data_IF_016140726956
#
_entry.id   IF_016140726956
#
_cell.length_a   1.000
_cell.length_b   1.000
_cell.length_c   1.000
_cell.angle_alpha   90.00
_cell.angle_beta   90.00
_cell.angle_gamma   90.00
#
_symmetry.space_group_name_H-M   'P 1'
#
loop_
_entity.id
_entity.type
_entity.pdbx_description
1 polymer ?
#
# COMPACT_ATOMS: atom_id res chain seq x y z
N UNK A 1 -8.69 0.13 17.30
CA UNK A 1 -8.81 0.47 16.14
C UNK A 1 -7.36 0.33 15.82
N UNK A 2 -6.90 1.58 15.79
CA UNK A 2 -5.36 2.15 15.71
C UNK A 2 -3.99 1.55 15.87
N UNK A 3 -4.24 1.30 17.50
CA UNK A 3 -3.27 0.18 18.16
C UNK A 3 -3.17 -1.10 17.22
N UNK A 4 -4.22 -1.82 16.51
CA UNK A 4 -4.62 -3.22 16.43
C UNK A 4 -3.65 -2.80 14.62
N UNK A 5 -3.69 -1.52 14.26
CA UNK A 5 -3.77 -1.27 13.00
C UNK A 5 -1.70 -1.34 13.25
N UNK A 6 -1.74 -0.22 14.09
CA UNK A 6 -0.40 -0.10 14.31
C UNK A 6 0.55 -1.52 14.66
N UNK A 7 -0.17 -2.43 15.71
CA UNK A 7 0.62 -3.64 15.89
C UNK A 7 1.29 -4.10 14.43
N UNK A 8 -0.43 -4.25 14.25
CA UNK A 8 -0.29 -5.21 12.48
C UNK A 8 1.19 -4.90 11.90
N UNK A 9 1.42 -3.85 11.82
CA UNK A 9 2.30 -2.79 10.93
C UNK A 9 4.02 -3.01 11.56
N UNK A 10 3.68 -3.10 12.46
CA UNK A 10 4.87 -3.09 12.53
C UNK A 10 5.54 -5.09 12.90
N UNK A 11 4.21 -5.41 12.95
CA UNK A 11 4.34 -7.13 13.18
C UNK A 11 5.04 -7.11 11.15
N UNK A 12 4.15 -6.98 10.34
CA UNK A 12 4.27 -6.58 8.88
C UNK A 12 5.84 -6.05 8.76
N UNK A 13 6.14 -5.27 9.48
CA UNK A 13 7.43 -4.64 8.94
C UNK A 13 8.67 -5.30 9.55
N UNK A 14 8.83 -6.02 10.67
CA UNK A 14 9.20 -7.28 11.23
C UNK A 14 9.35 -8.37 10.36
N UNK A 15 8.29 -8.95 9.53
CA UNK A 15 8.98 -9.93 8.91
C UNK A 15 9.21 -9.37 7.30
N UNK A 16 8.72 -8.33 7.05
CA UNK A 16 9.75 -7.83 5.77
C UNK A 16 11.22 -7.82 5.79
N UNK A 17 11.60 -7.51 6.98
CA UNK A 17 12.89 -6.83 7.09
C UNK A 17 13.70 -8.50 7.38
N UNK A 18 12.69 -9.50 7.90
CA UNK A 18 13.26 -11.00 7.94
C UNK A 18 13.33 -11.34 6.41
N UNK A 19 12.66 -11.36 5.68
CA UNK A 19 12.50 -11.31 4.61
C UNK A 19 13.78 -10.72 3.35
N UNK A 20 14.03 -9.47 3.53
CA UNK A 20 15.02 -8.29 2.90
C UNK A 20 16.10 -9.49 3.50
N UNK A 21 17.00 -9.60 4.74
CA UNK A 21 17.78 -10.67 5.57
C UNK A 21 17.86 -11.65 4.63
N UNK A 22 16.20 -12.55 4.31
CA UNK A 22 17.16 -13.62 3.89
C UNK A 22 17.25 -13.60 2.39
N UNK A 23 16.61 -12.63 1.38
CA UNK A 23 16.67 -12.46 -0.08
C UNK A 23 17.67 -12.74 -0.59
N UNK A 24 17.98 -13.69 -1.28
CA UNK A 24 18.99 -14.34 -2.05
C UNK A 24 19.96 -13.33 -3.66
N UNK A 25 19.42 -12.32 -3.90
CA UNK A 25 19.82 -11.58 -4.80
C UNK A 25 20.30 -9.90 -4.19
N UNK A 26 19.90 -9.79 -3.21
CA UNK A 26 20.19 -8.38 -2.73
C UNK A 26 21.67 -8.75 -1.89
N UNK A 27 22.36 -7.71 -2.45
CA UNK A 27 23.80 -7.31 -1.86
C UNK A 27 23.48 -7.19 -0.16
N UNK A 28 24.78 -7.16 0.93
CA UNK A 28 24.93 -6.44 2.02
C UNK A 28 24.48 -5.69 2.22
N UNK A 29 25.37 -4.54 0.60
CA UNK A 29 24.96 -2.97 0.86
C UNK A 29 23.84 -2.56 1.08
N UNK A 30 22.68 -3.46 -0.27
CA UNK A 30 21.54 -2.42 -0.19
C UNK A 30 20.68 -3.03 0.36
N UNK A 31 20.69 -4.56 1.07
CA UNK A 31 19.77 -5.24 2.08
C UNK A 31 20.44 -4.16 3.33
N UNK A 32 21.53 -3.58 3.85
CA UNK A 32 21.71 -2.60 4.78
C UNK A 32 20.84 -1.55 4.54
N UNK A 33 20.72 -0.77 3.54
CA UNK A 33 20.08 0.56 3.28
C UNK A 33 18.49 -0.10 3.62
N UNK A 34 17.98 -0.90 2.85
CA UNK A 34 16.48 -0.97 2.73
C UNK A 34 16.22 -1.31 4.54
N UNK A 35 16.42 -2.54 4.94
CA UNK A 35 16.16 -2.52 6.20
C UNK A 35 16.79 -1.27 7.27
N UNK A 36 17.08 -0.33 7.10
CA UNK A 36 17.49 0.97 7.77
C UNK A 36 16.55 2.11 7.25
N UNK A 37 15.66 2.04 5.68
CA UNK A 37 14.97 2.39 5.40
C UNK A 37 13.20 2.27 6.55
N UNK A 38 13.12 0.87 6.55
CA UNK A 38 12.06 -0.22 6.87
C UNK A 38 11.96 0.25 8.17
N UNK A 39 13.22 0.32 8.72
CA UNK A 39 13.08 0.73 10.14
C UNK A 39 12.96 1.95 10.59
N UNK A 40 13.18 3.16 10.04
CA UNK A 40 12.74 4.51 10.27
C UNK A 40 11.07 5.01 9.56
N UNK A 41 11.10 3.57 8.77
CA UNK A 41 9.61 4.30 8.51
C UNK A 41 8.41 4.64 9.11
N UNK A 42 7.78 5.81 9.17
CA UNK A 42 7.19 5.97 9.91
C UNK A 42 5.59 5.98 9.79
N UNK A 43 4.82 5.63 10.55
CA UNK A 43 3.22 5.54 10.91
C UNK A 43 2.49 6.56 11.12
N UNK A 44 1.37 7.09 10.51
CA UNK A 44 0.84 8.38 10.69
C UNK A 44 -0.81 7.36 10.48
N UNK A 45 -1.44 6.92 11.73
CA UNK A 45 -3.01 5.94 11.78
C UNK A 45 -3.18 6.89 12.12
N UNK A 46 -4.94 7.22 11.80
CA UNK A 46 -6.12 7.38 12.33
C UNK A 46 -5.92 9.15 12.53
N UNK A 47 -5.97 9.44 13.86
CA UNK A 47 -5.86 10.91 14.22
C UNK A 47 -4.65 11.68 14.53
N UNK A 48 -4.37 12.66 14.01
CA UNK A 48 -2.62 13.22 14.88
C UNK A 48 -3.04 13.78 16.18
N UNK A 49 -2.11 13.59 17.21
CA UNK A 49 -1.88 13.92 18.37
C UNK A 49 -2.48 14.88 18.68
N UNK A 50 -1.91 16.23 17.83
CA UNK A 50 -2.25 17.43 17.66
C UNK A 50 -3.52 17.92 16.92
N UNK A 51 -4.72 18.07 17.04
CA UNK A 51 -5.79 18.68 16.17
C UNK A 51 -5.32 20.77 16.00
N UNK A 52 -4.79 20.77 15.28
CA UNK A 52 -4.39 22.26 14.72
C UNK A 52 -6.09 23.00 14.97
N UNK A 53 -5.69 24.65 15.53
CA UNK A 53 -7.21 24.97 15.59
C UNK A 53 -7.89 25.60 13.85
N UNK A 54 -8.81 25.10 13.83
CA UNK A 54 -9.65 25.26 13.11
C UNK A 54 -9.88 26.89 13.02
N UNK A 55 -10.09 27.57 11.57
CA UNK A 55 -9.60 28.74 11.30
C UNK A 55 -11.50 29.44 11.71
N UNK A 56 -11.54 30.64 12.29
CA UNK A 56 -12.67 31.29 12.97
C UNK A 56 -12.99 32.36 11.80
N UNK A 57 -13.70 31.37 10.69
CA UNK A 57 -14.04 32.09 9.48
C UNK A 57 -15.93 32.50 8.84
N UNK A 58 -16.54 33.30 8.52
CA UNK A 58 -17.30 33.57 8.20
C UNK A 58 -18.28 32.48 7.66
N UNK A 59 -18.46 30.82 7.94
CA UNK A 59 -19.32 30.07 7.21
C UNK A 59 -20.80 30.36 7.14
N UNK A 60 -21.66 29.60 6.24
CA UNK A 60 -22.86 29.52 6.11
C UNK A 60 -23.14 28.08 6.35
N UNK A 61 -24.35 28.14 7.02
CA UNK A 61 -24.97 26.40 7.44
C UNK A 61 -25.09 26.31 6.23
N UNK A 62 -25.86 26.42 5.87
CA UNK A 62 -26.63 26.35 4.15
C UNK A 62 -26.03 25.55 2.94
N UNK A 63 -24.72 26.80 2.74
CA UNK A 63 -24.02 26.87 1.93
C UNK A 63 -21.95 25.71 2.00
N UNK A 64 -22.39 24.56 1.74
CA UNK A 64 -20.97 24.29 1.70
C UNK A 64 -19.75 24.86 0.32
N UNK A 65 -20.43 24.51 -0.54
CA UNK A 65 -19.87 26.07 -1.48
C UNK A 65 -19.05 26.88 -1.53
N UNK A 66 -19.92 28.22 -0.78
CA UNK A 66 -19.01 29.09 0.01
C UNK A 66 -18.81 28.67 0.78
N UNK A 67 -18.52 28.16 2.08
CA UNK A 67 -17.39 27.56 2.67
C UNK A 67 -16.77 27.19 2.74
N UNK A 68 -16.39 26.29 1.24
CA UNK A 68 -15.01 25.69 0.55
C UNK A 68 -14.63 26.59 -0.05
N UNK A 69 -14.92 27.88 -0.39
CA UNK A 69 -14.33 29.50 -1.01
C UNK A 69 -13.92 30.24 -0.02
N UNK A 70 -14.55 30.23 0.62
CA UNK A 70 -13.77 31.40 2.58
C UNK A 70 -12.96 30.51 2.73
N UNK A 71 -12.58 28.81 3.04
CA UNK A 71 -11.07 28.18 3.24
C UNK A 71 -10.34 28.25 2.51
N UNK A 72 -10.54 28.24 1.23
CA UNK A 72 -9.57 27.54 -0.03
C UNK A 72 -8.85 29.34 -0.09
N UNK A 73 -9.78 30.83 0.42
CA UNK A 73 -9.15 32.00 -0.02
C UNK A 73 -8.72 32.73 1.41
N UNK A 74 -8.39 32.07 2.79
CA UNK A 74 -8.13 31.87 3.46
C UNK A 74 -6.85 31.28 3.73
N UNK A 75 -6.81 30.08 2.97
CA UNK A 75 -5.25 29.72 2.78
C UNK A 75 -4.25 30.18 2.08
N UNK A 76 -5.57 30.72 0.60
CA UNK A 76 -4.68 31.22 -0.25
C UNK A 76 -3.64 32.58 0.23
N UNK A 77 -4.31 33.70 1.08
CA UNK A 77 -3.81 34.22 1.95
C UNK A 77 -2.66 34.41 2.97
N UNK A 78 -2.73 33.14 3.60
CA UNK A 78 -1.52 32.17 4.46
C UNK A 78 -0.60 32.12 3.06
N UNK A 79 -0.49 31.63 2.13
CA UNK A 79 0.45 31.29 1.47
C UNK A 79 1.09 32.66 0.76
N UNK A 80 0.55 34.01 0.49
CA UNK A 80 0.37 34.90 -0.11
C UNK A 80 1.53 35.52 0.73
N UNK A 81 1.66 35.43 2.60
CA UNK A 81 2.62 35.92 3.44
C UNK A 81 4.03 35.59 3.41
N UNK A 82 3.99 34.42 2.51
CA UNK A 82 4.86 33.52 2.39
C UNK A 82 5.68 34.10 1.78
N UNK A 83 5.61 34.97 0.46
CA UNK A 83 6.33 35.33 -0.38
C UNK A 83 7.11 36.19 -0.11
N UNK A 84 8.12 35.80 -1.01
CA UNK A 84 9.98 36.66 -0.31
C UNK A 84 10.02 35.45 0.97
N UNK A 85 9.64 34.93 1.44
CA UNK A 85 10.41 34.02 2.80
C UNK A 85 11.21 33.15 2.50
N UNK A 86 11.99 32.83 3.00
CA UNK A 86 13.22 32.09 3.22
C UNK A 86 12.78 30.83 3.74
N UNK A 87 12.02 29.27 3.04
CA UNK A 87 11.39 28.34 3.73
C UNK A 87 12.58 28.19 5.01
N UNK A 88 13.45 28.58 5.47
CA UNK A 88 14.35 28.15 6.62
C UNK A 88 13.69 29.18 8.25
N UNK A 89 13.40 30.71 7.43
CA UNK A 89 12.87 31.57 8.00
C UNK A 89 11.55 31.36 8.28
N UNK A 90 10.87 30.81 8.64
CA UNK A 90 9.69 30.65 8.73
C UNK A 90 9.00 29.27 9.67
N UNK A 91 9.91 29.46 11.03
CA UNK A 91 9.70 28.29 12.24
C UNK A 91 8.22 28.17 12.14
N UNK A 92 7.50 29.12 12.36
CA UNK A 92 6.23 29.31 12.74
C UNK A 92 5.07 28.63 12.02
N UNK A 93 5.37 28.24 10.73
CA UNK A 93 4.44 27.72 9.89
C UNK A 93 4.18 26.53 10.39
N UNK A 94 2.95 26.10 10.68
CA UNK A 94 2.49 24.47 10.57
C UNK A 94 2.33 24.10 9.07
N UNK A 95 3.75 23.59 8.86
CA UNK A 95 3.40 22.69 7.18
C UNK A 95 2.29 21.71 6.98
N UNK A 96 1.89 21.12 8.56
CA UNK A 96 0.60 20.83 8.56
C UNK A 96 -0.40 20.95 8.10
N UNK A 97 -0.69 22.68 7.94
CA UNK A 97 -2.16 23.17 7.33
C UNK A 97 -1.97 22.79 5.75
N UNK A 98 -0.41 23.40 5.63
CA UNK A 98 -0.57 22.74 4.05
C UNK A 98 -0.20 21.31 3.63
N UNK A 99 -0.79 20.28 4.26
CA UNK A 99 -0.54 18.89 3.56
C UNK A 99 -1.11 18.61 2.68
N UNK A 100 -0.66 17.77 1.96
CA UNK A 100 -1.69 17.49 0.26
C UNK A 100 -2.87 16.55 0.81
N UNK A 101 -3.65 16.74 -0.32
CA UNK A 101 -4.72 16.48 -0.36
C UNK A 101 -4.38 14.59 -0.07
N UNK A 102 -5.28 14.16 0.70
CA UNK A 102 -5.36 12.71 1.23
C UNK A 102 -4.74 12.35 2.59
N UNK A 103 -4.32 13.42 3.77
CA UNK A 103 -4.35 12.92 4.79
C UNK A 103 -5.43 13.60 5.57
N UNK A 104 -6.49 14.29 5.40
CA UNK A 104 -7.39 14.38 6.04
C UNK A 104 -8.43 13.28 6.70
N UNK A 105 -8.52 13.51 7.56
CA UNK A 105 -9.05 12.48 8.50
C UNK A 105 -10.45 11.75 7.56
N UNK A 106 -11.37 12.36 7.02
CA UNK A 106 -12.32 11.81 6.06
C UNK A 106 -12.04 10.95 5.12
N UNK A 107 -11.16 11.23 4.56
CA UNK A 107 -10.21 10.48 3.07
C UNK A 107 -10.35 8.52 3.29
N UNK A 108 -11.12 8.24 2.59
CA UNK A 108 -11.20 6.51 2.76
C UNK A 108 -10.07 6.53 1.70
N UNK A 109 -9.24 5.89 2.24
CA UNK A 109 -7.47 5.83 1.39
C UNK A 109 -6.36 5.53 2.59
N UNK A 110 -5.49 4.62 1.82
CA UNK A 110 -4.15 4.90 2.74
C UNK A 110 -3.04 5.06 2.11
N UNK A 111 -1.70 5.21 2.06
CA UNK A 111 -0.66 5.57 0.72
C UNK A 111 0.92 5.65 1.77
N UNK A 112 1.24 5.37 1.05
CA UNK A 112 3.02 5.56 1.60
C UNK A 112 3.40 6.49 0.68
N UNK A 113 4.21 7.19 1.69
CA UNK A 113 4.68 8.91 1.20
C UNK A 113 6.53 8.67 0.52
N UNK A 114 7.17 8.82 -0.37
CA UNK A 114 8.52 8.38 -0.24
C UNK A 114 9.00 9.64 0.21
N UNK A 115 8.76 11.08 0.35
CA UNK A 115 9.68 12.21 0.61
C UNK A 115 9.92 12.41 2.06
N UNK A 116 8.44 11.23 2.72
CA UNK A 116 8.24 11.70 4.28
C UNK A 116 9.21 10.37 4.92
N UNK A 117 9.22 9.11 4.14
CA UNK A 117 9.36 8.05 4.31
C UNK A 117 8.17 7.30 5.48
N UNK A 118 6.59 7.73 5.35
CA UNK A 118 6.04 7.66 6.04
C UNK A 118 4.48 6.79 5.13
N UNK A 119 3.96 5.70 5.89
CA UNK A 119 2.18 5.65 5.83
C UNK A 119 1.59 6.43 6.79
N UNK A 120 0.31 7.03 5.87
CA UNK A 120 -0.92 7.48 6.51
C UNK A 120 -1.86 6.90 5.97
N UNK A 121 -3.05 6.68 7.32
CA UNK A 121 -3.55 5.79 6.95
C UNK A 121 -4.97 6.62 7.63
N UNK A 122 -5.55 7.69 7.12
CA UNK A 122 -6.95 8.49 7.71
C UNK A 122 -7.79 7.64 8.63
N UNK A 123 -8.44 8.67 9.07
CA UNK A 123 -9.34 7.94 10.40
C UNK A 123 -10.79 7.06 9.65
N UNK A 124 -10.94 7.61 8.40
CA UNK A 124 -12.12 6.82 7.86
C UNK A 124 -12.01 5.68 7.57
N UNK A 125 -10.32 5.55 7.28
CA UNK A 125 -10.34 3.82 6.25
C UNK A 125 -10.19 2.69 7.62
N UNK A 126 -10.92 3.20 9.02
CA UNK A 126 -10.25 2.43 10.08
C UNK A 126 -12.30 2.23 10.80
N UNK A 127 -12.75 1.72 9.52
CA UNK A 127 -14.34 1.51 9.74
C UNK A 127 -14.51 0.20 8.90
N UNK A 128 -15.69 -0.39 9.24
CA UNK A 128 -15.98 -1.12 8.14
C UNK A 128 -16.13 -0.54 6.73
N UNK A 129 -16.12 -1.34 5.97
CA UNK A 129 -15.41 -2.56 5.89
C UNK A 129 -14.32 -3.21 5.91
N UNK A 130 -13.33 -2.07 5.94
CA UNK A 130 -11.56 -2.22 5.94
C UNK A 130 -11.34 -2.82 7.13
N UNK A 131 -11.98 -3.03 8.55
CA UNK A 131 -11.66 -3.64 9.34
C UNK A 131 -13.20 -3.86 10.63
N UNK A 132 -13.07 -5.06 10.38
CA UNK A 132 -14.45 -5.78 11.32
C UNK A 132 -14.07 -6.81 12.64
N UNK A 133 -13.87 -5.91 13.86
CA UNK A 133 -13.98 -6.79 14.88
C UNK A 133 -15.29 -7.66 15.60
N UNK A 134 -16.21 -7.12 15.12
CA UNK A 134 -17.80 -7.50 15.47
C UNK A 134 -18.09 -8.85 15.07
N UNK A 135 -18.13 -8.92 13.74
CA UNK A 135 -18.70 -9.55 12.59
C UNK A 135 -17.24 -10.73 12.26
N UNK A 136 -16.16 -10.23 12.24
CA UNK A 136 -15.34 -11.07 11.40
C UNK A 136 -13.99 -11.43 12.05
N UNK A 137 -13.21 -12.46 11.63
CA UNK A 137 -12.20 -13.23 12.17
C UNK A 137 -10.81 -12.78 11.63
N UNK A 138 -9.71 -12.83 11.95
CA UNK A 138 -8.40 -12.36 11.50
C UNK A 138 -8.21 -12.32 10.22
N UNK A 139 -8.54 -13.84 9.54
CA UNK A 139 -8.15 -13.69 8.20
C UNK A 139 -8.96 -12.69 7.37
N UNK A 140 -10.34 -12.30 7.49
CA UNK A 140 -11.29 -10.73 7.04
C UNK A 140 -10.26 -9.67 7.21
N UNK A 141 -9.94 -9.60 8.50
CA UNK A 141 -9.17 -8.29 9.07
C UNK A 141 -7.39 -8.15 7.49
N UNK A 142 -7.17 -9.55 7.92
CA UNK A 142 -5.55 -9.28 7.36
C UNK A 142 -5.99 -9.12 5.67
N UNK A 143 -7.01 -9.84 5.19
CA UNK A 143 -7.74 -9.63 3.75
C UNK A 143 -7.31 -8.10 3.28
N UNK A 144 -8.65 -7.27 4.13
CA UNK A 144 -8.33 -5.92 4.09
C UNK A 144 -7.95 -5.28 4.92
N UNK A 145 -7.77 -4.86 5.61
CA UNK A 145 -6.47 -3.55 6.26
C UNK A 145 -5.32 -3.88 6.32
N UNK A 146 -5.15 -5.43 6.29
CA UNK A 146 -3.76 -6.15 6.54
C UNK A 146 -2.72 -5.87 5.53
N UNK A 147 -4.18 -6.29 4.23
CA UNK A 147 -3.50 -6.74 2.77
C UNK A 147 -2.94 -5.00 2.19
N UNK A 148 -4.04 -4.16 2.72
CA UNK A 148 -3.41 -2.41 2.53
C UNK A 148 -2.37 -2.25 3.25
N UNK A 149 -1.94 -2.62 4.20
CA UNK A 149 -0.77 -2.29 4.94
C UNK A 149 0.49 -3.05 4.57
N UNK A 150 0.27 -4.33 4.16
CA UNK A 150 0.90 -4.71 3.44
C UNK A 150 1.74 -4.58 2.26
N UNK A 151 0.68 -3.60 1.66
CA UNK A 151 1.13 -2.88 0.38
C UNK A 151 1.48 -1.25 0.20
N UNK A 152 1.47 -1.00 1.60
CA UNK A 152 2.03 0.43 1.77
C UNK A 152 3.25 0.24 2.16
N UNK A 153 3.68 -0.64 3.22
CA UNK A 153 4.68 -1.14 3.40
C UNK A 153 5.97 -1.17 2.03
N UNK A 154 5.26 -2.37 1.05
CA UNK A 154 5.74 -2.52 -0.15
C UNK A 154 6.46 -1.44 -1.24
N UNK A 155 5.85 -0.18 -0.68
CA UNK A 155 5.83 1.07 -1.56
C UNK A 155 6.88 1.92 -1.49
N UNK A 156 7.60 1.33 -0.02
CA UNK A 156 8.58 1.79 0.81
C UNK A 156 10.44 1.34 -0.42
N UNK A 157 9.76 0.00 -1.34
CA UNK A 157 10.65 -0.50 -1.99
C UNK A 157 10.51 -0.76 -3.14
N UNK A 158 9.41 -0.31 -3.60
CA UNK A 158 8.89 -0.13 -5.04
C UNK A 158 9.72 0.43 -6.55
N UNK A 159 9.66 0.39 -7.57
CA UNK A 159 10.08 1.32 -8.67
C UNK A 159 10.12 2.15 -8.13
N UNK A 160 9.20 3.16 -7.48
CA UNK A 160 9.50 4.98 -7.17
C UNK A 160 10.20 4.95 -5.36
N UNK A 161 9.34 4.17 -4.82
CA UNK A 161 10.28 4.38 -3.18
C UNK A 161 11.65 4.19 -2.90
N UNK A 162 11.71 3.20 -4.38
CA UNK A 162 13.76 2.81 -3.89
C UNK A 162 14.41 3.57 -4.59
N UNK A 163 14.02 4.85 -5.12
CA UNK A 163 14.74 5.79 -5.21
C UNK A 163 15.37 6.60 -4.14
N UNK A 164 14.41 6.70 -3.37
CA UNK A 164 14.17 7.57 -2.20
C UNK A 164 14.84 6.82 -0.43
N UNK A 165 15.69 7.23 -0.04
CA UNK A 165 16.66 6.76 1.00
C UNK A 165 15.53 6.81 2.02
N UNK A 166 16.23 6.59 3.51
CA UNK A 166 15.69 6.55 4.79
C UNK A 166 14.68 7.78 5.65
N UNK A 167 15.64 9.02 4.74
CA UNK A 167 15.21 10.57 5.07
C UNK A 167 14.76 10.60 3.99
N UNK A 168 13.78 10.19 3.41
CA UNK A 168 12.81 10.40 1.96
C UNK A 168 13.60 12.12 1.26
N UNK A 169 14.99 11.31 0.77
CA UNK A 169 15.75 12.39 0.12
C UNK A 169 16.00 11.33 -1.77
N UNK A 170 15.75 12.02 -2.26
CA UNK A 170 16.05 11.22 -3.81
C UNK A 170 17.41 10.79 -3.71
N UNK A 171 17.85 9.55 -3.79
CA UNK A 171 19.55 8.90 -3.61
C UNK A 171 19.17 7.65 -4.16
N UNK A 172 20.29 7.38 -4.77
CA UNK A 172 21.03 6.24 -5.58
C UNK A 172 21.38 5.35 -4.55
N UNK A 173 20.76 4.78 -3.42
CA UNK A 173 21.39 3.43 -2.36
C UNK A 173 21.72 1.66 -2.87
N UNK A 174 21.50 1.53 -4.61
CA UNK A 174 21.18 0.37 -4.84
C UNK A 174 22.92 0.15 -5.65
N UNK A 175 23.27 -1.15 -5.80
CA UNK A 175 24.28 -1.40 -6.20
C UNK A 175 23.91 -1.13 -7.50
N UNK A 176 25.09 -1.19 -8.59
CA UNK A 176 24.33 -1.85 -10.29
C UNK A 176 23.63 -2.67 -10.53
N UNK A 177 24.08 -4.00 -9.88
CA UNK A 177 24.21 -5.70 -10.24
C UNK A 177 22.81 -5.68 -9.56
N UNK A 178 22.44 -5.22 -8.33
CA UNK A 178 20.88 -5.28 -7.43
C UNK A 178 20.12 -4.61 -8.17
N UNK A 179 20.49 -3.21 -8.64
CA UNK A 179 19.47 -2.72 -9.64
C UNK A 179 18.94 -3.29 -10.90
N UNK A 180 19.94 -4.04 -11.26
CA UNK A 180 19.91 -4.39 -12.77
C UNK A 180 19.19 -6.06 -12.73
N UNK A 181 19.53 -6.61 -11.52
CA UNK A 181 18.59 -7.17 -11.21
C UNK A 181 17.08 -7.37 -11.32
N UNK A 182 16.86 -6.24 -10.01
CA UNK A 182 15.27 -5.75 -9.94
C UNK A 182 14.70 -5.33 -11.51
N UNK A 183 15.17 -4.95 -12.01
CA UNK A 183 14.78 -4.38 -13.56
C UNK A 183 14.12 -5.58 -14.03
N UNK A 184 14.81 -7.04 -14.16
CA UNK A 184 14.33 -7.80 -14.43
C UNK A 184 13.19 -8.74 -13.94
N UNK A 185 13.25 -8.86 -12.40
CA UNK A 185 11.77 -8.34 -11.67
C UNK A 185 10.50 -7.60 -12.29
N UNK A 186 10.31 -6.38 -12.08
CA UNK A 186 9.84 -5.56 -12.76
C UNK A 186 9.27 -6.15 -14.22
N UNK A 187 10.53 -6.51 -14.81
CA UNK A 187 9.95 -6.83 -16.21
C UNK A 187 9.46 -7.91 -16.31
N UNK A 188 9.66 -9.23 -15.70
CA UNK A 188 8.29 -10.25 -15.08
C UNK A 188 6.86 -9.71 -14.78
N UNK A 189 7.11 -8.76 -13.52
CA UNK A 189 5.62 -8.21 -13.45
C UNK A 189 4.84 -7.60 -14.40
N UNK A 190 5.65 -7.02 -14.88
CA UNK A 190 4.70 -6.53 -16.22
C UNK A 190 4.45 -7.11 -17.03
N UNK A 191 4.93 -8.31 -17.42
CA UNK A 191 4.50 -9.13 -18.66
C UNK A 191 3.41 -10.22 -18.12
N UNK A 192 3.34 -10.05 -16.63
CA UNK A 192 2.50 -11.42 -15.94
C UNK A 192 0.56 -10.52 -16.25
N UNK A 193 0.83 -9.13 -15.56
CA UNK A 193 -0.31 -8.41 -15.66
C UNK A 193 -1.01 -8.21 -17.38
N UNK A 194 0.38 -7.67 -17.91
CA UNK A 194 -0.34 -7.58 -19.71
C UNK A 194 -0.69 -8.95 -19.70
N UNK A 195 0.00 -9.93 -19.90
CA UNK A 195 -0.49 -11.47 -20.38
C UNK A 195 -1.67 -11.59 -19.76
N UNK A 196 -2.52 -11.59 -18.53
CA UNK A 196 -3.16 -11.71 -17.42
C UNK A 196 -4.75 -10.54 -18.42
N UNK A 197 -4.26 -9.35 -18.62
CA UNK A 197 -5.08 -8.36 -19.10
C UNK A 197 -5.67 -9.04 -20.74
N UNK A 198 -4.34 -9.23 -21.63
CA UNK A 198 -4.46 -9.88 -22.46
C UNK A 198 -5.22 -11.45 -23.01
N UNK A 199 -5.80 -12.11 -22.04
CA UNK A 199 -6.50 -13.49 -21.53
C UNK A 199 -7.83 -13.12 -22.05
N UNK A 200 -8.34 -11.77 -21.36
CA UNK A 200 -9.02 -11.27 -21.48
C UNK A 200 -9.66 -10.49 -22.83
N UNK A 201 -9.01 -9.98 -23.10
CA UNK A 201 -8.90 -9.45 -24.83
C UNK A 201 -8.93 -7.88 -24.52
N UNK A 202 -7.90 -7.57 -23.39
CA UNK A 202 -7.95 -6.19 -23.09
C UNK A 202 -6.22 -6.10 -23.00
N UNK A 203 -6.08 -4.91 -23.80
CA UNK A 203 -4.93 -3.94 -24.09
C UNK A 203 -4.24 -2.96 -22.99
N UNK A 204 -3.36 -3.60 -22.14
CA UNK A 204 -3.29 -2.70 -21.06
C UNK A 204 -1.18 -2.69 -21.00
N UNK A 205 -0.98 -1.30 -20.86
CA UNK A 205 0.39 -0.58 -20.34
C UNK A 205 0.55 -1.24 -18.95
N UNK A 206 1.22 -2.60 -18.61
CA UNK A 206 1.61 -2.44 -17.26
C UNK A 206 2.74 -1.96 -16.60
N UNK A 207 3.71 -1.10 -17.83
CA UNK A 207 4.88 -0.01 -17.23
C UNK A 207 3.80 1.06 -16.40
N UNK A 208 3.02 1.19 -16.59
CA UNK A 208 2.33 2.94 -16.18
C UNK A 208 2.46 2.61 -14.11
N UNK A 209 1.79 1.66 -14.25
CA UNK A 209 1.24 1.14 -12.61
C UNK A 209 2.31 0.37 -12.09
N UNK A 210 3.52 0.02 -12.81
CA UNK A 210 4.12 -1.25 -12.43
C UNK A 210 3.98 -1.19 -10.20
N UNK A 211 4.43 -0.49 -10.06
CA UNK A 211 4.61 -0.02 -8.57
C UNK A 211 3.54 -0.70 -8.02
N UNK A 212 2.48 -0.11 -7.92
CA UNK A 212 1.28 -0.68 -7.31
C UNK A 212 1.17 -2.25 -7.48
N UNK A 213 1.82 -2.78 -8.82
CA UNK A 213 1.46 -4.04 -9.11
C UNK A 213 2.43 -4.76 -8.25
N UNK A 214 3.78 -4.24 -8.23
CA UNK A 214 5.17 -4.83 -6.98
C UNK A 214 4.36 -4.79 -5.57
N UNK A 215 3.63 -3.44 -5.66
CA UNK A 215 3.09 -3.66 -4.06
C UNK A 215 1.79 -4.79 -3.70
N UNK A 216 1.19 -5.02 -4.49
CA UNK A 216 0.07 -6.07 -4.81
C UNK A 216 0.87 -7.06 -4.01
N UNK A 217 1.45 -7.43 -5.13
CA UNK A 217 2.33 -9.02 -4.83
C UNK A 217 3.45 -9.06 -3.81
N UNK A 218 3.84 -8.24 -3.10
CA UNK A 218 4.82 -7.93 -2.08
C UNK A 218 3.72 -8.34 -1.10
N UNK A 219 2.77 -7.67 -0.95
CA UNK A 219 1.91 -6.86 0.38
C UNK A 219 1.14 -8.33 0.74
N UNK A 220 0.69 -9.06 -0.43
CA UNK A 220 -0.18 -9.87 -0.38
C UNK A 220 0.60 -11.38 0.22
N UNK A 221 2.12 -11.02 -0.45
CA UNK A 221 2.73 -12.10 0.37
C UNK A 221 3.13 -12.18 1.35
N UNK A 222 3.59 -10.85 1.79
CA UNK A 222 3.61 -10.49 2.98
C UNK A 222 2.67 -11.20 4.64
N UNK A 223 1.36 -10.30 3.78
CA UNK A 223 0.12 -10.86 4.75
C UNK A 223 -0.18 -12.30 4.89
N UNK A 224 0.26 -13.26 3.60
CA UNK A 224 0.32 -14.96 3.84
C UNK A 224 1.33 -15.02 5.04
N UNK A 225 2.50 -14.75 4.77
CA UNK A 225 3.49 -15.34 5.46
C UNK A 225 2.74 -15.02 7.46
N UNK A 226 2.64 -14.04 7.60
CA UNK A 226 1.97 -13.13 8.82
C UNK A 226 0.67 -14.54 8.98
N UNK A 227 0.15 -14.30 8.37
CA UNK A 227 -1.09 -15.47 8.53
C UNK A 227 -0.33 -16.61 8.89
N UNK A 228 0.40 -17.50 7.97
CA UNK A 228 0.46 -18.42 8.35
C UNK A 228 1.83 -18.91 9.90
N UNK A 229 2.88 -17.66 9.95
CA UNK A 229 3.26 -17.53 11.16
C UNK A 229 2.22 -17.40 12.24
N UNK A 230 1.55 -16.73 12.25
CA UNK A 230 0.80 -16.52 13.19
C UNK A 230 -0.58 -18.10 14.04
N UNK A 231 -0.81 -18.68 12.90
CA UNK A 231 -1.20 -20.08 13.20
C UNK A 231 -0.27 -21.00 13.41
N UNK A 232 0.75 -21.25 13.47
CA UNK A 232 1.75 -22.11 13.95
C UNK A 232 2.33 -21.75 15.20
N UNK A 233 2.42 -20.65 14.99
CA UNK A 233 2.77 -20.06 16.78
C UNK A 233 1.60 -20.38 18.29
N UNK A 234 0.27 -20.17 17.63
CA UNK A 234 -0.69 -20.45 18.56
C UNK A 234 -1.73 -21.50 17.92
N UNK A 235 -1.15 -22.80 17.26
CA UNK A 235 -2.08 -23.80 17.02
C UNK A 235 -2.58 -24.77 18.36
N UNK A 236 -2.43 -24.43 19.41
CA UNK A 236 -2.58 -25.17 20.92
C UNK A 236 -4.16 -24.17 21.28
N UNK A 237 -4.27 -23.41 20.24
CA UNK A 237 -5.41 -22.54 20.90
C UNK A 237 -6.53 -22.58 19.80
N UNK A 238 -7.71 -23.33 20.17
CA UNK A 238 -8.78 -24.01 19.36
C UNK A 238 -9.39 -22.70 17.91
N UNK A 239 -9.42 -21.77 18.86
CA UNK A 239 -9.96 -20.20 17.80
C UNK A 239 -8.46 -20.06 17.09
N UNK A 240 -7.74 -20.35 16.89
CA UNK A 240 -6.68 -19.69 16.05
C UNK A 240 -6.42 -21.25 15.23
N UNK A 241 -6.65 -22.73 15.56
CA UNK A 241 -6.50 -23.64 14.61
C UNK A 241 -7.09 -23.33 13.64
N UNK A 242 -8.17 -23.49 13.70
CA UNK A 242 -9.39 -22.95 12.83
C UNK A 242 -9.30 -21.41 11.60
N UNK A 243 -7.88 -20.89 12.30
CA UNK A 243 -7.79 -20.15 11.18
C UNK A 243 -7.44 -20.81 9.72
N UNK A 244 -8.07 -19.77 8.70
CA UNK A 244 -7.71 -20.65 7.38
C UNK A 244 -7.46 -19.71 6.28
N UNK A 245 -6.07 -19.99 5.59
CA UNK A 245 -5.57 -19.26 4.41
C UNK A 245 -6.44 -19.56 3.07
N UNK A 246 -7.50 -20.55 2.87
CA UNK A 246 -8.60 -20.35 2.08
C UNK A 246 -9.20 -19.29 2.13
N UNK A 247 -9.83 -19.20 3.65
CA UNK A 247 -10.85 -17.94 3.59
C UNK A 247 -10.25 -16.94 3.50
N UNK A 248 -8.83 -16.76 4.06
CA UNK A 248 -7.90 -15.51 3.82
C UNK A 248 -7.93 -14.83 1.99
N UNK A 249 -7.91 -16.16 1.08
CA UNK A 249 -7.89 -15.57 -0.07
C UNK A 249 -9.39 -15.63 -1.28
N UNK A 250 -9.96 -15.76 0.21
CA UNK A 250 -11.23 -15.95 -0.87
C UNK A 250 -11.99 -14.30 -0.47
N UNK A 251 -11.52 -14.05 1.20
CA UNK A 251 -11.51 -12.73 1.29
C UNK A 251 -11.13 -11.15 0.54
N UNK A 252 -9.64 -11.71 0.05
CA UNK A 252 -8.80 -10.78 -0.65
C UNK A 252 -9.39 -10.78 -2.42
N UNK A 253 -9.77 -11.91 -2.65
CA UNK A 253 -11.01 -11.86 -3.89
C UNK A 253 -12.03 -11.15 -3.62
N UNK A 254 -12.58 -11.08 -2.62
CA UNK A 254 -13.87 -10.72 -2.32
C UNK A 254 -14.04 -8.76 -1.96
N UNK A 255 -12.66 -8.80 -1.59
CA UNK A 255 -12.29 -7.28 -1.48
C UNK A 255 -12.05 -6.64 -2.85
N UNK A 256 -11.23 -7.36 -4.19
CA UNK A 256 -10.74 -6.86 -5.01
C UNK A 256 -12.39 -6.97 -5.86
N UNK A 257 -13.27 -7.05 -5.52
CA UNK A 257 -14.77 -7.16 -6.55
C UNK A 257 -14.48 -5.46 -7.37
N UNK A 258 -14.62 -5.54 -8.52
CA UNK A 258 -15.29 -4.24 -9.13
C UNK A 258 -16.21 -3.85 -10.41
N UNK A 259 -17.00 -3.26 -10.73
CA UNK A 259 -17.75 -2.99 -11.18
C UNK A 259 -17.55 -1.71 -11.80
N UNK A 260 -17.03 -2.08 -13.38
CA UNK A 260 -16.87 -0.70 -14.17
C UNK A 260 -17.79 -0.32 -15.50
N UNK A 261 -18.39 0.32 -15.58
CA UNK A 261 -18.92 0.82 -17.08
C UNK A 261 -17.91 0.94 -17.92
N UNK A 262 -18.70 0.22 -19.14
CA UNK A 262 -17.80 0.55 -20.53
C UNK A 262 -16.65 1.56 -21.11
N UNK A 263 -18.06 2.61 -20.74
CA UNK A 263 -17.40 4.34 -21.11
C UNK A 263 -16.67 4.74 -20.41
N UNK A 264 -15.72 4.13 -18.98
CA UNK A 264 -14.78 4.60 -17.90
C UNK A 264 -13.93 3.85 -18.30
N UNK A 265 -13.78 2.19 -18.84
CA UNK A 265 -12.51 1.41 -18.68
C UNK A 265 -11.62 2.15 -19.36
N UNK A 266 -11.63 3.07 -20.88
CA UNK A 266 -10.76 3.53 -21.42
C UNK A 266 -10.05 4.47 -20.93
N UNK A 267 -10.56 5.44 -19.76
CA UNK A 267 -9.69 6.12 -18.80
C UNK A 267 -9.23 5.28 -17.67
N UNK A 268 -9.93 3.96 -17.28
CA UNK A 268 -9.08 3.36 -16.28
C UNK A 268 -7.82 2.75 -16.92
N UNK A 269 -8.17 2.22 -17.85
CA UNK A 269 -6.22 1.71 -18.30
C UNK A 269 -5.40 2.39 -18.80
N UNK A 270 -5.90 4.31 -19.07
CA UNK A 270 -4.53 4.97 -19.29
C UNK A 270 -4.52 5.88 -18.81
N UNK A 271 -4.84 5.85 -17.66
CA UNK A 271 -4.58 7.15 -16.49
C UNK A 271 -4.34 7.16 -15.19
N UNK A 272 -5.03 5.56 -14.89
CA UNK A 272 -4.92 5.40 -13.25
C UNK A 272 -4.10 4.17 -13.41
N UNK A 273 -3.12 4.83 -12.29
CA UNK A 273 -1.94 3.68 -11.89
C UNK A 273 -2.46 2.54 -11.53
N UNK A 274 -3.64 1.99 -10.58
CA UNK A 274 -3.97 0.98 -10.25
C UNK A 274 -4.68 0.50 -11.86
N UNK A 275 -3.88 -0.94 -11.80
CA UNK A 275 -5.06 -1.84 -12.83
C UNK A 275 -6.46 -1.97 -12.38
N UNK A 276 -7.02 -2.99 -13.30
CA UNK A 276 -8.40 -3.52 -12.78
C UNK A 276 -8.46 -4.36 -11.51
N UNK A 277 -9.00 -4.22 -10.81
CA UNK A 277 -9.02 -4.95 -9.40
C UNK A 277 -8.95 -7.31 -9.88
N UNK A 278 -10.01 -6.85 -10.95
CA UNK A 278 -9.28 -8.61 -11.25
C UNK A 278 -8.06 -9.07 -11.07
N UNK A 279 -6.93 -8.08 -11.45
CA UNK A 279 -5.91 -8.26 -12.09
C UNK A 279 -4.65 -7.77 -10.76
N UNK A 280 -4.97 -6.82 -9.96
CA UNK A 280 -4.89 -6.77 -8.81
C UNK A 280 -4.86 -8.08 -7.57
N UNK A 281 -6.43 -9.09 -7.57
CA UNK A 281 -6.68 -10.03 -6.87
C UNK A 281 -5.69 -11.44 -7.55
N UNK A 282 -5.89 -10.92 -9.24
CA UNK A 282 -5.12 -12.55 -10.06
C UNK A 282 -3.62 -12.81 -9.79
N UNK A 283 -2.75 -11.81 -9.86
CA UNK A 283 -1.76 -11.69 -10.58
C UNK A 283 -1.06 -12.19 -9.04
N UNK A 284 -1.12 -11.40 -7.95
CA UNK A 284 -0.49 -11.44 -7.03
C UNK A 284 -0.88 -13.81 -6.86
N UNK A 285 -1.85 -13.93 -6.55
CA UNK A 285 -2.59 -14.82 -5.83
C UNK A 285 -1.60 -15.88 -6.76
N UNK A 286 -1.83 -15.55 -8.44
CA UNK A 286 -0.90 -16.38 -9.27
C UNK A 286 0.43 -16.93 -8.69
N UNK A 287 1.16 -15.73 -7.98
CA UNK A 287 2.34 -16.39 -7.48
C UNK A 287 2.55 -17.07 -6.17
N UNK A 288 1.35 -17.01 -5.40
CA UNK A 288 1.50 -18.04 -3.92
C UNK A 288 1.22 -18.89 -4.09
N UNK A 289 2.41 -19.94 -3.50
CA UNK A 289 2.76 -21.74 -3.26
C UNK A 289 1.21 -22.03 -2.46
N UNK A 290 1.46 -21.53 -1.86
CA UNK A 290 -0.05 -22.11 -0.70
C UNK A 290 -1.36 -21.78 -1.50
N UNK A 291 -1.38 -20.88 -1.77
CA UNK A 291 -3.07 -20.60 -2.99
C UNK A 291 -3.06 -21.66 -3.95
N UNK A 292 -1.71 -21.75 -4.53
CA UNK A 292 -1.76 -23.38 -5.41
C UNK A 292 -2.08 -24.09 -5.39
N UNK A 293 -1.38 -24.48 -4.01
CA UNK A 293 -1.46 -25.98 -3.25
C UNK A 293 -3.28 -26.44 -3.09
N UNK A 294 -3.84 -25.11 -2.35
CA UNK A 294 -5.13 -25.11 -1.63
C UNK A 294 -6.01 -25.05 -2.80
N UNK A 295 -5.80 -24.42 -3.89
CA UNK A 295 -7.18 -24.33 -5.49
C UNK A 295 -6.73 -25.34 -6.24
N UNK A 296 -5.04 -26.41 -6.21
CA UNK A 296 -4.88 -27.23 -7.28
C UNK A 296 -4.90 -26.73 -8.60
N UNK A 297 -4.16 -25.02 -8.36
CA UNK A 297 -3.72 -24.88 -9.51
C UNK A 297 -2.93 -25.27 -10.07
N UNK A 298 -2.79 -25.81 -11.38
CA UNK A 298 -1.59 -26.34 -12.27
C UNK A 298 -1.29 -25.41 -13.81
N UNK A 299 -0.36 -25.86 -13.88
CA UNK A 299 0.08 -25.06 -15.48
C UNK A 299 -1.05 -25.86 -16.88
N UNK A 300 -1.64 -23.93 -17.46
CA UNK A 300 -2.81 -24.54 -17.96
C UNK A 300 -3.99 -23.79 -17.75
N UNK A 301 -3.71 -23.45 -16.24
CA UNK A 301 -5.55 -22.72 -15.45
C UNK A 301 -4.79 -21.26 -15.76
N UNK A 302 -6.26 -20.55 -15.63
CA UNK A 302 -6.08 -19.33 -15.65
C UNK A 302 -5.70 -18.22 -14.74
N UNK A 303 -5.05 -18.72 -13.44
CA UNK A 303 -4.67 -18.92 -12.24
C UNK A 303 -2.97 -19.16 -12.26
N UNK A 304 -2.43 -19.84 -13.64
CA UNK A 304 -1.30 -20.22 -13.55
C UNK A 304 -0.28 -19.02 -13.74
N UNK A 305 0.55 -19.15 -13.13
CA UNK A 305 1.69 -17.95 -13.99
C UNK A 305 3.10 -18.86 -13.49
N UNK A 306 3.87 -19.10 -14.62
CA UNK A 306 5.49 -19.67 -14.46
C UNK A 306 6.53 -19.14 -13.09
N UNK A 307 6.21 -17.96 -12.96
CA UNK A 307 7.17 -17.48 -11.74
C UNK A 307 6.87 -17.07 -10.36
N UNK A 308 7.20 -17.99 -9.53
CA UNK A 308 6.69 -17.98 -7.79
C UNK A 308 7.36 -16.69 -7.46
N UNK A 309 8.04 -16.06 -7.49
CA UNK A 309 9.15 -14.87 -7.49
C UNK A 309 8.09 -13.92 -6.47
N UNK A 310 7.84 -13.68 -5.14
CA UNK A 310 7.15 -12.42 -4.88
C UNK A 310 8.01 -11.41 -4.35
N UNK A 311 8.81 -10.73 -5.42
CA UNK A 311 9.89 -10.03 -5.02
C UNK A 311 11.02 -9.74 -4.41
N UNK A 312 10.35 -10.08 -3.30
CA UNK A 312 11.63 -10.37 -1.85
C UNK A 312 11.62 -11.10 -1.06
#
# INVERSE_FOLDING_TARGET
KEVYVNNMVEDLKYLFIKKIKKNSWLSAETKKAAINKLEKLRLEIGMPDKLGKDPILDYKDDDPWYNMGVYAEWKREKLMKLENKKVIDIPEIDWNEFKLVGTQAYMVNAYYRPTSNSIYVPLAYLQKPFIDFDQRGIEYNLAYIGYTMGHELSHSLDDTGSKFDENGNLNNWWTKEDRAHYKKIIKDVINQYEEFARRDGIEFDASIGVGEDIADISGLSLVEEYLFYFQLLHDNIPLIKNLSLESFYIYSAIQSRQKIFDKALPAQLKQNPHPLEKYRCNCPLARLLIFRELFNVKKGDGMWWHNTNTIW
#
